data_IF_909919548708
#
_entry.id   IF_909919548708
#
_cell.length_a   1.000
_cell.length_b   1.000
_cell.length_c   1.000
_cell.angle_alpha   90.00
_cell.angle_beta   90.00
_cell.angle_gamma   90.00
#
_symmetry.space_group_name_H-M   'P 1'
#
loop_
_entity.id
_entity.type
_entity.pdbx_description
1 polymer ?
#
# COMPACT_ATOMS: atom_id res chain seq x y z
N UNK A 1 7.12 -1.37 14.02
CA UNK A 1 6.69 -2.23 13.34
C UNK A 1 5.15 -2.58 13.11
N UNK A 2 4.49 -2.78 12.04
CA UNK A 2 2.61 -2.76 12.28
C UNK A 2 3.15 -4.45 12.48
N UNK A 3 1.95 -5.24 12.60
CA UNK A 3 1.85 -6.69 12.47
C UNK A 3 0.13 -6.90 12.87
N UNK A 4 -0.42 -7.51 11.67
CA UNK A 4 -1.34 -8.25 11.52
C UNK A 4 -2.06 -9.72 11.96
N UNK A 5 -3.00 -9.83 12.04
CA UNK A 5 -3.73 -11.47 12.26
C UNK A 5 -2.27 -12.57 11.76
N UNK A 6 -2.54 -12.21 10.13
CA UNK A 6 -1.50 -13.56 9.63
C UNK A 6 -0.26 -13.28 8.98
N UNK A 7 0.11 -11.55 8.92
CA UNK A 7 0.60 -10.41 8.24
C UNK A 7 2.15 -10.20 9.09
N UNK A 8 3.18 -10.24 8.22
CA UNK A 8 4.50 -9.07 9.13
C UNK A 8 4.87 -8.59 7.88
N UNK A 9 5.08 -7.37 8.97
CA UNK A 9 6.01 -6.09 7.74
C UNK A 9 7.39 -6.06 8.55
N UNK A 10 8.44 -5.56 7.52
CA UNK A 10 9.69 -5.32 7.59
C UNK A 10 10.39 -4.19 6.81
N UNK A 11 10.92 -3.19 6.63
CA UNK A 11 11.50 -2.53 6.65
C UNK A 11 12.12 -3.03 4.97
N UNK A 12 11.94 -2.52 3.71
CA UNK A 12 12.74 -2.57 2.79
C UNK A 12 14.14 -2.08 2.93
N UNK A 13 15.23 -3.10 2.14
CA UNK A 13 16.69 -2.87 2.18
C UNK A 13 16.86 -3.26 0.93
N UNK A 14 18.17 -2.23 0.60
CA UNK A 14 18.84 -2.36 -0.89
C UNK A 14 18.72 -3.63 -1.41
N UNK A 15 18.77 -5.29 -0.91
CA UNK A 15 18.98 -6.57 -1.03
C UNK A 15 17.79 -7.24 -1.18
N UNK A 16 16.62 -6.48 -1.83
CA UNK A 16 15.27 -7.04 -1.37
C UNK A 16 15.30 -6.32 -3.22
N UNK A 17 16.27 -5.65 -3.81
CA UNK A 17 15.78 -5.56 -5.33
C UNK A 17 15.56 -6.62 -6.37
N UNK A 18 16.55 -7.84 -6.22
CA UNK A 18 16.00 -8.66 -7.00
C UNK A 18 14.80 -9.41 -6.59
N UNK A 19 14.36 -9.35 -5.59
CA UNK A 19 13.05 -10.08 -4.85
C UNK A 19 12.30 -8.95 -5.41
N UNK A 20 11.87 -7.62 -5.78
CA UNK A 20 11.11 -6.27 -5.75
C UNK A 20 10.97 -6.80 -7.41
N UNK A 21 12.03 -7.13 -8.17
CA UNK A 21 11.53 -7.12 -9.16
C UNK A 21 11.17 -8.47 -9.47
N UNK A 22 11.57 -9.51 -9.64
CA UNK A 22 10.60 -10.50 -9.60
C UNK A 22 9.19 -10.84 -9.68
N UNK A 23 9.08 -10.42 -8.26
CA UNK A 23 7.57 -9.94 -7.67
C UNK A 23 6.67 -9.36 -8.74
N UNK A 24 7.26 -7.78 -9.02
CA UNK A 24 6.41 -6.69 -10.02
C UNK A 24 6.62 -7.48 -11.09
N UNK A 25 7.35 -8.37 -12.09
CA UNK A 25 7.42 -8.68 -13.16
C UNK A 25 6.43 -9.23 -14.26
N UNK A 26 5.69 -9.49 -13.33
CA UNK A 26 4.18 -10.75 -14.14
C UNK A 26 3.38 -9.33 -14.62
N UNK A 27 2.71 -9.91 -15.91
CA UNK A 27 1.64 -8.69 -16.33
C UNK A 27 0.69 -8.17 -15.43
N UNK A 28 -0.18 -9.88 -14.94
CA UNK A 28 -1.02 -8.90 -14.19
C UNK A 28 -0.48 -8.38 -12.72
N UNK A 29 0.27 -8.47 -12.21
CA UNK A 29 0.88 -7.11 -10.83
C UNK A 29 1.51 -6.19 -12.01
N UNK A 30 2.24 -5.76 -12.82
CA UNK A 30 2.94 -4.99 -13.38
C UNK A 30 1.49 -3.91 -13.69
N UNK A 31 0.60 -4.61 -14.71
CA UNK A 31 -0.14 -3.77 -15.65
C UNK A 31 -0.78 -2.59 -14.68
N UNK A 32 -1.30 -2.43 -13.39
CA UNK A 32 -1.84 -1.72 -12.47
C UNK A 32 -0.67 -1.10 -11.43
N UNK A 33 0.72 -1.02 -12.60
CA UNK A 33 1.78 -0.28 -11.61
C UNK A 33 2.26 0.69 -12.47
N UNK A 34 2.15 1.04 -13.52
CA UNK A 34 2.19 1.42 -15.12
C UNK A 34 3.29 0.75 -15.68
N UNK A 35 3.19 -0.27 -15.73
CA UNK A 35 3.55 -1.18 -16.95
C UNK A 35 4.98 -1.94 -16.69
N UNK A 36 5.04 -2.50 -17.96
CA UNK A 36 6.74 -3.12 -18.04
C UNK A 36 7.85 -1.53 -18.06
N UNK A 37 7.62 -0.45 -18.38
CA UNK A 37 8.28 0.32 -18.49
C UNK A 37 8.46 1.07 -17.12
N UNK A 38 7.51 1.37 -15.96
CA UNK A 38 7.71 1.43 -14.66
C UNK A 38 8.23 0.26 -13.73
N UNK A 39 8.11 -0.87 -14.27
CA UNK A 39 8.76 -1.58 -13.53
C UNK A 39 10.09 -2.71 -13.88
N UNK A 40 10.97 -1.95 -14.56
CA UNK A 40 11.95 -2.27 -14.69
C UNK A 40 12.91 -2.05 -13.96
N UNK A 41 14.22 -2.64 -13.91
CA UNK A 41 15.11 -2.82 -12.64
C UNK A 41 15.90 -1.54 -12.33
N UNK A 42 16.00 -0.72 -13.51
CA UNK A 42 16.16 0.77 -13.18
C UNK A 42 15.44 1.62 -11.96
N UNK A 43 14.08 1.97 -12.65
CA UNK A 43 13.22 2.15 -12.03
C UNK A 43 12.38 1.63 -10.93
N UNK A 44 13.05 0.28 -10.46
CA UNK A 44 12.64 -0.31 -9.24
C UNK A 44 13.45 0.12 -7.90
N UNK A 45 15.14 0.26 -8.36
CA UNK A 45 15.68 0.31 -8.28
C UNK A 45 15.27 1.87 -7.63
N UNK A 46 15.19 3.35 -8.15
CA UNK A 46 14.44 4.31 -7.98
C UNK A 46 13.97 4.67 -6.97
N UNK A 47 12.66 3.34 -6.98
CA UNK A 47 11.89 3.64 -5.85
C UNK A 47 11.79 2.86 -4.82
N UNK A 48 12.98 1.72 -4.81
CA UNK A 48 13.52 1.08 -3.71
C UNK A 48 13.94 2.29 -3.09
N UNK A 49 15.01 3.10 -3.07
CA UNK A 49 15.54 3.94 -2.55
C UNK A 49 14.70 4.76 -2.52
N UNK A 50 13.31 5.20 -2.90
CA UNK A 50 12.29 6.32 -2.31
C UNK A 50 11.64 5.29 -0.91
N UNK A 51 11.51 4.30 -1.22
CA UNK A 51 10.51 3.86 -0.14
C UNK A 51 11.64 3.43 1.38
N UNK A 52 12.42 3.42 1.12
CA UNK A 52 13.79 3.40 2.24
C UNK A 52 14.01 4.70 2.98
N UNK A 53 14.07 5.81 2.07
CA UNK A 53 14.43 6.95 2.62
C UNK A 53 12.77 7.90 3.12
N UNK A 54 11.57 7.03 3.07
CA UNK A 54 10.81 7.37 3.61
C UNK A 54 10.45 7.40 5.11
N UNK A 55 11.07 6.07 5.95
CA UNK A 55 11.49 5.83 6.98
C UNK A 55 12.10 7.11 7.53
N UNK A 56 13.32 7.63 7.48
CA UNK A 56 14.14 8.39 7.37
C UNK A 56 13.10 9.95 7.70
N UNK A 57 12.67 10.38 7.12
CA UNK A 57 12.07 11.35 6.64
C UNK A 57 10.81 11.53 7.73
N UNK A 58 9.90 10.60 7.86
CA UNK A 58 8.47 10.25 8.33
C UNK A 58 7.97 9.45 9.50
N UNK A 59 9.27 8.64 9.50
CA UNK A 59 9.14 7.49 10.45
C UNK A 59 7.91 6.16 9.96
N UNK A 60 7.75 6.42 8.63
CA UNK A 60 6.76 5.18 8.26
C UNK A 60 7.72 5.04 6.52
N UNK A 61 6.73 4.23 5.70
CA UNK A 61 7.04 3.84 4.36
C UNK A 61 6.20 2.83 4.54
N UNK A 62 7.17 2.26 3.32
CA UNK A 62 6.26 1.10 2.11
C UNK A 62 7.33 -0.30 2.73
N UNK A 63 6.99 -1.02 3.25
CA UNK A 63 7.54 -2.09 3.99
C UNK A 63 7.46 -3.40 2.95
N UNK A 64 8.53 -4.49 2.79
CA UNK A 64 8.15 -5.74 2.62
C UNK A 64 7.07 -6.83 3.43
N UNK A 65 6.29 -7.18 2.97
CA UNK A 65 5.03 -7.89 3.99
C UNK A 65 5.07 -9.94 3.35
N UNK A 66 5.03 -10.33 4.64
CA UNK A 66 5.45 -11.48 4.45
C UNK A 66 4.08 -12.04 5.48
N UNK A 67 3.93 -13.33 5.22
CA UNK A 67 2.65 -14.46 6.09
C UNK A 67 3.61 -14.75 7.13
N UNK A 68 3.31 -14.78 7.99
CA UNK A 68 3.39 -15.42 9.56
C UNK A 68 3.85 -16.94 9.64
N UNK A 69 2.82 -17.45 9.05
CA UNK A 69 2.81 -19.04 9.00
C UNK A 69 4.14 -19.28 8.33
N UNK A 70 4.47 -18.85 7.27
CA UNK A 70 5.70 -19.41 6.40
C UNK A 70 6.58 -18.58 6.31
N UNK A 71 6.33 -17.15 6.71
CA UNK A 71 8.03 -16.53 6.69
C UNK A 71 8.40 -15.66 5.18
N UNK A 72 7.31 -16.54 4.45
CA UNK A 72 7.41 -16.31 3.18
C UNK A 72 6.61 -15.11 2.59
N UNK A 73 7.83 -13.76 1.26
CA UNK A 73 7.57 -12.56 1.26
C UNK A 73 6.37 -12.21 0.35
N UNK A 74 5.10 -11.91 0.24
CA UNK A 74 4.09 -12.08 -0.63
C UNK A 74 3.68 -10.79 -0.91
N UNK A 75 4.35 -9.57 -0.82
CA UNK A 75 3.96 -8.53 -1.68
C UNK A 75 4.77 -7.63 -0.81
N UNK A 76 4.32 -6.21 -1.27
CA UNK A 76 4.79 -4.61 -0.43
C UNK A 76 3.67 -3.94 0.01
N UNK A 77 3.59 -3.04 1.66
CA UNK A 77 2.49 -2.10 1.71
C UNK A 77 3.16 -1.37 2.58
N UNK A 78 2.25 -0.33 2.93
CA UNK A 78 2.82 0.87 3.47
C UNK A 78 1.86 2.16 3.28
N UNK A 79 2.17 3.31 4.14
CA UNK A 79 1.88 4.14 4.26
C UNK A 79 3.21 5.18 3.41
N UNK A 80 2.85 6.28 2.61
CA UNK A 80 3.97 6.95 1.45
C UNK A 80 3.14 8.53 1.34
N UNK A 81 4.04 9.30 1.30
CA UNK A 81 3.28 10.48 0.08
C UNK A 81 3.28 10.50 -0.87
N UNK A 82 1.82 10.70 -1.79
CA UNK A 82 1.48 10.96 -3.08
C UNK A 82 2.48 11.56 -3.52
N UNK A 83 3.38 11.32 -4.68
CA UNK A 83 4.37 12.49 -5.30
C UNK A 83 3.44 13.51 -6.21
N UNK A 84 2.52 13.52 -6.30
CA UNK A 84 1.82 15.33 -6.86
C UNK A 84 1.34 15.87 -5.63
N UNK A 85 0.54 14.98 -4.54
CA UNK A 85 0.14 16.44 -3.47
C UNK A 85 0.50 16.20 -2.18
N UNK A 86 1.57 15.00 -2.02
CA UNK A 86 2.17 14.88 -0.49
C UNK A 86 1.18 14.60 0.56
N UNK A 87 -0.23 14.65 0.04
CA UNK A 87 -1.28 13.78 0.77
C UNK A 87 -0.39 12.28 1.37
N UNK A 88 -0.56 11.42 2.50
CA UNK A 88 -0.28 10.44 2.94
C UNK A 88 -1.06 9.21 2.24
N UNK A 89 -0.76 8.13 1.49
CA UNK A 89 -1.19 7.70 0.54
C UNK A 89 -1.05 5.92 1.34
N UNK A 90 -2.12 5.10 2.01
CA UNK A 90 -2.02 3.62 1.96
C UNK A 90 -1.70 2.84 0.62
N UNK A 91 -0.66 2.35 0.31
CA UNK A 91 -0.25 1.42 -0.96
C UNK A 91 0.05 -0.16 -0.21
N UNK A 92 -0.49 -0.91 -1.16
CA UNK A 92 -0.30 -2.33 -1.38
C UNK A 92 -0.64 -3.35 -2.73
N UNK A 93 0.58 -3.95 -2.99
CA UNK A 93 1.06 -4.82 -4.25
C UNK A 93 1.35 -6.16 -3.49
N UNK A 94 0.13 -7.42 -3.99
CA UNK A 94 0.75 -9.04 -4.20
C UNK A 94 0.85 -9.25 -5.18
N UNK A 95 1.61 -10.42 -4.84
CA UNK A 95 1.96 -11.24 -5.97
C UNK A 95 0.36 -12.33 -6.01
N UNK A 96 0.87 -12.32 -7.33
CA UNK A 96 -0.24 -12.57 -8.21
C UNK A 96 -1.26 -14.07 -7.57
N UNK A 97 -0.58 -15.11 -7.05
CA UNK A 97 -0.72 -16.08 -5.91
C UNK A 97 -1.36 -15.75 -5.30
N UNK A 98 -1.10 -14.84 -4.48
CA UNK A 98 -1.53 -14.17 -3.14
C UNK A 98 -3.12 -13.63 -3.22
N UNK A 99 -3.29 -13.13 -4.16
CA UNK A 99 -4.94 -12.34 -4.48
C UNK A 99 -6.42 -13.19 -4.06
N UNK A 100 -6.99 -12.81 -3.80
CA UNK A 100 -8.54 -13.48 -3.66
C UNK A 100 -8.27 -13.77 -1.82
N UNK A 101 -7.25 -13.76 -1.51
CA UNK A 101 -7.24 -14.46 -0.15
C UNK A 101 -7.55 -13.64 1.33
N UNK A 102 -7.93 -12.35 0.91
CA UNK A 102 -8.13 -11.23 2.01
C UNK A 102 -6.87 -10.49 2.74
N UNK A 103 -5.76 -10.62 1.97
CA UNK A 103 -4.38 -9.76 2.61
C UNK A 103 -4.55 -8.61 2.12
N UNK A 104 -4.85 -8.30 0.82
CA UNK A 104 -4.67 -6.79 0.42
C UNK A 104 -5.99 -6.17 1.63
N UNK A 105 -6.92 -6.27 1.88
CA UNK A 105 -8.06 -5.92 3.05
C UNK A 105 -7.12 -6.05 4.44
N UNK A 106 -6.53 -7.12 4.68
CA UNK A 106 -5.82 -7.28 5.99
C UNK A 106 -4.87 -6.02 6.31
N UNK A 107 -3.72 -5.80 5.58
CA UNK A 107 -2.29 -5.17 5.22
C UNK A 107 -3.40 -3.56 4.86
N UNK A 108 -3.95 -3.39 4.17
CA UNK A 108 -4.64 -1.84 4.36
C UNK A 108 -5.43 -1.74 5.96
N UNK A 109 -6.26 -2.39 6.22
CA UNK A 109 -6.79 -1.81 7.69
C UNK A 109 -5.17 -1.61 8.79
N UNK A 110 -4.20 -2.65 8.60
CA UNK A 110 -3.57 -2.23 9.65
C UNK A 110 -3.06 -1.01 9.46
N UNK A 111 -2.75 -0.62 8.36
CA UNK A 111 -1.59 0.48 7.98
C UNK A 111 -2.58 2.20 8.12
N UNK A 112 -4.08 1.90 7.75
CA UNK A 112 -5.09 3.15 8.39
C UNK A 112 -4.61 2.68 9.49
N UNK A 113 -4.93 1.42 10.74
CA UNK A 113 -5.10 1.88 12.05
C UNK A 113 -3.90 2.43 12.53
N UNK A 114 -2.47 2.08 11.96
CA UNK A 114 -1.21 2.32 12.48
C UNK A 114 -1.26 3.93 12.26
N UNK A 115 -1.29 4.46 10.69
CA UNK A 115 -1.49 6.04 10.39
C UNK A 115 -2.18 6.40 11.43
N UNK A 116 -3.49 6.07 12.02
CA UNK A 116 -4.01 7.21 12.51
C UNK A 116 -3.91 7.09 13.53
N UNK A 117 -3.30 5.69 14.40
CA UNK A 117 -2.99 5.87 15.91
C UNK A 117 -2.23 6.25 16.76
N UNK A 118 -0.67 5.70 15.57
CA UNK A 118 0.82 5.62 16.03
C UNK A 118 1.32 6.65 15.24
N UNK A 119 0.76 7.55 13.95
CA UNK A 119 1.52 8.26 13.33
C UNK A 119 0.58 9.57 13.44
N UNK A 120 -0.10 10.00 13.91
CA UNK A 120 -0.82 11.24 14.04
C UNK A 120 -1.11 11.88 12.73
N UNK A 121 -1.70 10.90 12.04
CA UNK A 121 -2.49 11.08 10.64
C UNK A 121 -3.57 11.35 10.95
N UNK A 122 -4.45 12.40 10.17
CA UNK A 122 -5.74 12.76 10.31
C UNK A 122 -6.14 12.41 9.07
N UNK A 123 -5.83 12.24 7.69
CA UNK A 123 -6.42 11.76 6.65
C UNK A 123 -5.15 11.11 5.81
N UNK A 124 -5.98 10.07 5.34
CA UNK A 124 -5.04 8.83 4.84
C UNK A 124 -5.85 8.23 3.17
N UNK A 125 -4.91 8.66 2.17
CA UNK A 125 -5.85 8.52 0.82
C UNK A 125 -4.96 7.46 0.19
N UNK A 126 -5.97 6.86 -0.92
CA UNK A 126 -5.50 5.56 -1.96
C UNK A 126 -5.82 5.74 -3.32
N UNK A 127 -4.97 5.70 -4.18
CA UNK A 127 -4.90 5.84 -5.37
C UNK A 127 -5.13 4.45 -6.27
N UNK A 128 -6.04 3.90 -7.76
CA UNK A 128 -5.87 2.78 -8.43
C UNK A 128 -6.29 3.18 -9.60
N UNK A 129 -6.12 2.33 -10.47
CA UNK A 129 -6.64 2.35 -11.93
C UNK A 129 -8.23 2.22 -12.20
N UNK A 130 -8.94 3.04 -12.25
CA UNK A 130 -10.45 2.35 -12.24
C UNK A 130 -10.83 1.03 -13.06
N UNK A 131 -10.31 -0.06 -13.65
CA UNK A 131 -9.81 -1.02 -14.03
C UNK A 131 -9.95 -1.93 -13.20
N UNK A 132 -8.58 -1.80 -11.95
CA UNK A 132 -8.68 -2.03 -10.94
C UNK A 132 -9.80 -2.33 -10.13
N UNK A 133 -10.59 -3.00 -10.29
CA UNK A 133 -11.90 -3.09 -9.78
C UNK A 133 -11.62 -3.20 -8.24
N UNK A 134 -10.42 -4.80 -7.77
CA UNK A 134 -9.95 -5.27 -6.78
C UNK A 134 -9.62 -4.12 -5.67
N UNK A 135 -8.54 -3.42 -6.47
CA UNK A 135 -8.20 -2.72 -5.29
C UNK A 135 -9.03 -1.11 -4.73
N UNK A 136 -9.80 -0.87 -5.35
CA UNK A 136 -10.89 0.12 -4.61
C UNK A 136 -11.56 -0.43 -4.33
N UNK A 137 -12.57 -1.67 -4.63
CA UNK A 137 -13.23 -2.46 -3.29
C UNK A 137 -12.52 -2.59 -2.12
N UNK A 138 -11.37 -2.90 -1.94
CA UNK A 138 -10.27 -3.03 -0.80
C UNK A 138 -10.51 -1.56 0.29
N UNK A 139 -10.74 -0.39 -0.61
CA UNK A 139 -10.85 1.21 -0.25
C UNK A 139 -12.50 1.25 0.44
N UNK A 140 -13.07 0.91 -0.45
CA UNK A 140 -14.57 0.91 0.05
C UNK A 140 -14.26 0.10 1.47
N UNK A 141 -13.99 -1.06 0.75
CA UNK A 141 -14.61 -2.05 2.42
C UNK A 141 -13.73 -1.51 3.48
N UNK A 142 -12.31 -1.08 3.81
CA UNK A 142 -11.90 -0.18 4.76
C UNK A 142 -12.52 0.99 4.77
N UNK A 143 -13.44 1.35 4.57
CA UNK A 143 -14.64 2.64 5.00
C UNK A 143 -13.97 4.09 3.96
N UNK A 144 -12.83 3.95 3.31
CA UNK A 144 -12.52 4.64 2.81
C UNK A 144 -14.04 5.18 1.42
N UNK A 145 -13.83 6.79 1.03
CA UNK A 145 -15.04 7.33 0.23
C UNK A 145 -14.20 7.85 -1.14
N UNK A 146 -15.33 7.30 -2.09
CA UNK A 146 -14.36 8.20 -3.87
C UNK A 146 -14.53 9.40 -3.38
N UNK A 147 -13.72 10.05 -4.03
CA UNK A 147 -13.73 11.73 -4.12
C UNK A 147 -13.97 12.38 -5.41
N UNK A 148 -13.01 11.63 -6.55
CA UNK A 148 -12.85 12.43 -8.04
C UNK A 148 -12.02 11.50 -8.31
N UNK A 149 -12.01 11.31 -9.72
CA UNK A 149 -10.88 11.04 -10.78
C UNK A 149 -10.33 12.28 -11.13
N UNK A 150 -8.74 11.20 -10.69
CA UNK A 150 -7.54 12.60 -10.92
C UNK A 150 -6.15 11.73 -11.95
N UNK A 151 -5.00 12.80 -12.01
CA UNK A 151 -3.94 12.25 -12.43
C UNK A 151 -2.87 12.22 -11.59
N UNK A 152 -2.50 10.77 -11.69
CA UNK A 152 -1.34 10.84 -10.36
C UNK A 152 -0.55 9.70 -11.03
N UNK A 153 0.69 9.35 -9.93
CA UNK A 153 1.66 8.89 -11.56
C UNK A 153 1.88 8.51 -12.82
N UNK A 154 1.28 9.95 -13.68
CA UNK A 154 0.89 10.19 -15.33
C UNK A 154 -0.20 9.18 -15.72
N UNK A 155 -1.18 8.74 -14.63
CA UNK A 155 -2.35 7.83 -14.90
C UNK A 155 -3.45 9.10 -14.35
N UNK A 156 -4.62 8.31 -15.27
CA UNK A 156 -6.19 8.71 -14.58
C UNK A 156 -6.05 7.21 -13.55
N UNK A 157 -6.39 7.97 -12.56
CA UNK A 157 -6.05 7.00 -10.92
C UNK A 157 -7.88 7.50 -10.35
N UNK A 158 -8.90 6.56 -9.70
CA UNK A 158 -10.18 7.15 -8.75
C UNK A 158 -9.37 7.10 -7.67
N UNK A 159 -9.49 8.14 -6.77
CA UNK A 159 -8.93 8.48 -5.83
C UNK A 159 -10.34 8.75 -4.47
N UNK A 160 -9.74 7.85 -3.35
CA UNK A 160 -10.37 7.43 -2.63
C UNK A 160 -9.64 8.01 -1.01
N UNK A 161 -10.52 8.74 -0.15
CA UNK A 161 -10.36 9.18 1.03
C UNK A 161 -10.62 8.43 2.26
N UNK A 162 -10.13 8.70 3.48
CA UNK A 162 -10.86 8.21 4.60
C UNK A 162 -10.22 9.35 6.02
N UNK A 163 -10.97 10.42 6.61
CA UNK A 163 -10.45 11.21 8.04
C UNK A 163 -10.58 9.92 9.32
N UNK A 164 -9.59 10.32 10.30
CA UNK A 164 -9.17 9.83 10.97
C UNK A 164 -10.56 9.47 11.96
N UNK A 165 -11.77 11.04 12.21
CA UNK A 165 -12.98 10.50 12.14
C UNK A 165 -13.47 9.60 11.77
N UNK A 166 -13.72 9.65 10.82
CA UNK A 166 -14.98 8.53 10.12
C UNK A 166 -14.34 6.97 10.55
N UNK A 167 -12.39 6.56 10.08
CA UNK A 167 -12.09 5.45 10.68
C UNK A 167 -12.24 5.23 12.03
N UNK A 168 -12.48 6.14 13.22
CA UNK A 168 -12.87 6.37 14.65
C UNK A 168 -14.23 5.77 14.71
N UNK A 169 -14.72 6.39 13.85
CA UNK A 169 -16.46 6.06 14.51
C UNK A 169 -16.68 4.68 13.87
N UNK A 170 -16.14 4.09 12.61
CA UNK A 170 -16.57 2.94 12.16
C UNK A 170 -15.98 1.67 12.77
N UNK A 171 -14.44 2.11 12.89
CA UNK A 171 -13.94 0.67 13.19
C UNK A 171 -13.35 0.56 14.68
N UNK A 172 -13.34 2.27 15.14
CA UNK A 172 -13.10 2.56 16.60
C UNK A 172 -13.67 1.62 18.45
N UNK A 173 -14.68 1.14 17.82
CA UNK A 173 -15.84 0.30 18.60
C UNK A 173 -15.25 -1.47 18.97
N UNK A 174 -14.20 -1.70 18.20
CA UNK A 174 -13.62 -3.09 17.82
C UNK A 174 -12.67 -3.72 18.52
N UNK A 175 -12.28 -2.74 19.62
CA UNK A 175 -11.40 -2.81 20.49
C UNK A 175 -11.05 -2.70 21.96
N UNK A 176 -12.44 -3.30 22.27
CA UNK A 176 -12.67 -3.42 23.99
C UNK A 176 -12.29 -4.98 23.93
#
# INVERSE_FOLDING_TARGET
>A
MIETERLFFRKLTPEDLPWLIEMRSPEPVNRYLGGTEKQNPEALAVRLKFYISCYDKFGFGNCAMGLKSTGELIGTSGLQPLEETGEIEVGYNLSERFWRQGYGFECAMGWLKHGFKNCGLDRIVAVSYPENTASWRIMEKCGMTYEKTDKHYGINCVFYSISREDFLSKWGAEQN
#
